data_IF_470003300254
#
_entry.id   IF_470003300254
#
_cell.length_a   1.000
_cell.length_b   1.000
_cell.length_c   1.000
_cell.angle_alpha   90.00
_cell.angle_beta   90.00
_cell.angle_gamma   90.00
#
_symmetry.space_group_name_H-M   'P 1'
#
loop_
_entity.id
_entity.type
_entity.pdbx_description
1 polymer ?
#
# COMPACT_ATOMS: atom_id res chain seq x y z
N UNK A 1 29.17 -7.53 19.01
CA UNK A 1 28.91 -6.36 18.45
C UNK A 1 28.52 -6.59 17.21
N UNK A 2 26.97 -7.38 16.70
CA UNK A 2 26.53 -7.70 15.13
C UNK A 2 25.69 -6.24 14.85
N UNK A 3 26.51 -5.58 13.88
CA UNK A 3 25.76 -4.63 13.33
C UNK A 3 25.28 -5.50 11.76
N UNK A 4 23.49 -5.54 12.39
CA UNK A 4 22.59 -6.16 10.83
C UNK A 4 22.69 -5.13 10.34
N UNK A 5 23.35 -5.71 9.14
CA UNK A 5 23.32 -4.71 8.25
C UNK A 5 22.00 -4.99 7.44
N UNK A 6 21.24 -3.47 7.52
CA UNK A 6 19.75 -3.64 6.66
C UNK A 6 20.21 -4.53 5.36
N UNK A 7 19.57 -4.78 5.24
CA UNK A 7 19.57 -5.52 3.54
C UNK A 7 19.58 -4.35 2.72
N UNK A 8 20.69 -4.84 1.87
CA UNK A 8 20.46 -3.55 0.57
C UNK A 8 19.80 -4.02 -0.18
N UNK A 9 18.62 -3.63 -0.24
CA UNK A 9 17.33 -3.48 -1.43
C UNK A 9 18.02 -2.88 -2.25
N UNK A 10 18.07 -3.63 -3.48
CA UNK A 10 18.59 -2.80 -5.07
C UNK A 10 17.36 -1.59 -5.02
N UNK A 11 18.46 -0.37 -5.09
CA UNK A 11 17.76 1.18 -5.43
C UNK A 11 16.59 0.53 -6.03
N UNK A 12 15.47 0.57 -5.81
CA UNK A 12 14.04 0.36 -6.21
C UNK A 12 14.13 1.61 -7.14
N UNK A 13 13.84 1.99 -7.88
CA UNK A 13 13.87 2.77 -9.22
C UNK A 13 12.57 3.89 -8.42
N UNK A 14 13.47 5.14 -7.64
CA UNK A 14 11.87 6.12 -7.17
C UNK A 14 11.09 5.93 -8.24
N UNK A 15 10.09 5.44 -8.22
CA UNK A 15 8.69 5.28 -9.26
C UNK A 15 8.55 6.96 -9.70
N UNK A 16 9.32 7.38 -10.92
CA UNK A 16 9.20 8.73 -11.38
C UNK A 16 7.94 9.35 -10.80
N UNK A 17 7.84 10.08 -9.73
CA UNK A 17 7.04 11.00 -8.91
C UNK A 17 6.61 12.22 -10.23
N UNK A 18 6.96 11.75 -11.29
CA UNK A 18 6.97 12.79 -12.67
C UNK A 18 5.57 12.03 -13.48
N UNK A 19 3.93 12.55 -12.72
CA UNK A 19 3.31 12.33 -13.50
C UNK A 19 2.69 13.50 -13.18
N UNK A 20 1.71 13.98 -13.85
CA UNK A 20 1.02 15.31 -13.90
C UNK A 20 0.23 14.70 -13.43
N UNK A 21 -0.93 15.80 -12.54
CA UNK A 21 -2.03 15.41 -11.73
C UNK A 21 -2.86 14.61 -12.20
N UNK A 22 -3.17 15.01 -13.14
CA UNK A 22 -4.10 14.24 -14.37
C UNK A 22 -3.78 13.14 -14.74
N UNK A 23 -2.44 12.42 -14.73
CA UNK A 23 -1.32 11.01 -15.01
C UNK A 23 -2.00 10.15 -13.52
N UNK A 24 -1.93 10.82 -12.18
CA UNK A 24 -2.00 10.57 -10.77
C UNK A 24 -3.42 10.25 -10.33
N UNK A 25 -4.16 11.04 -11.10
CA UNK A 25 -6.04 10.17 -11.12
C UNK A 25 -6.11 9.61 -11.61
N UNK A 26 -5.50 9.28 -13.15
CA UNK A 26 -5.95 8.21 -13.85
C UNK A 26 -5.44 7.13 -13.81
N UNK A 27 -4.02 6.88 -12.49
CA UNK A 27 -3.45 5.64 -12.34
C UNK A 27 -3.82 5.66 -10.79
N UNK A 28 -4.64 6.38 -10.18
CA UNK A 28 -5.45 6.17 -8.75
C UNK A 28 -7.07 5.70 -9.41
N UNK A 29 -7.79 6.21 -10.07
CA UNK A 29 -8.54 5.17 -10.71
C UNK A 29 -8.81 3.84 -11.14
N UNK A 30 -7.46 3.99 -11.83
CA UNK A 30 -6.58 2.42 -12.58
C UNK A 30 -6.64 1.43 -10.85
N UNK A 31 -6.04 1.82 -9.95
CA UNK A 31 -5.91 1.60 -8.79
C UNK A 31 -6.64 1.09 -8.05
N UNK A 32 -7.67 1.73 -7.86
CA UNK A 32 -8.68 1.39 -7.22
C UNK A 32 -9.45 0.19 -8.29
N UNK A 33 -9.63 -0.38 -9.27
CA UNK A 33 -10.28 -1.33 -9.78
C UNK A 33 -9.27 -2.33 -9.42
N UNK A 34 -7.84 -2.20 -9.70
CA UNK A 34 -7.10 -3.32 -8.97
C UNK A 34 -7.10 -3.56 -8.00
N UNK A 35 -7.34 -3.07 -7.25
CA UNK A 35 -7.23 -3.28 -5.44
C UNK A 35 -8.63 -3.90 -5.51
N UNK A 36 -10.10 -3.53 -5.97
CA UNK A 36 -10.88 -4.43 -5.44
C UNK A 36 -11.49 -5.58 -6.29
N UNK A 37 -11.08 -5.63 -7.47
CA UNK A 37 -11.58 -6.64 -8.58
C UNK A 37 -10.36 -7.33 -9.24
N UNK A 38 -9.02 -7.15 -9.01
CA UNK A 38 -8.13 -8.03 -9.41
C UNK A 38 -7.18 -8.81 -8.50
N UNK A 39 -6.69 -7.62 -7.65
CA UNK A 39 -5.79 -8.67 -6.19
C UNK A 39 -6.96 -8.63 -4.78
N UNK A 40 -8.01 -8.26 -4.83
CA UNK A 40 -8.55 -8.55 -3.97
C UNK A 40 -8.29 -8.10 -2.76
N UNK A 41 -7.77 -6.73 -2.56
CA UNK A 41 -6.98 -6.16 -1.62
C UNK A 41 -8.30 -6.18 -0.65
N UNK A 42 -9.21 -5.82 -0.74
CA UNK A 42 -10.41 -5.53 0.25
C UNK A 42 -10.89 -6.98 0.69
N UNK A 43 -10.58 -8.38 0.60
CA UNK A 43 -10.73 -9.22 2.12
C UNK A 43 -10.20 -9.37 2.76
N UNK A 44 -8.94 -9.25 2.73
CA UNK A 44 -8.22 -8.23 3.96
C UNK A 44 -8.25 -7.20 4.71
N UNK A 45 -8.27 -6.32 3.95
CA UNK A 45 -7.96 -4.28 4.11
C UNK A 45 -9.13 -3.90 4.02
N UNK A 46 -9.90 -3.14 5.23
CA UNK A 46 -11.08 -2.52 5.10
C UNK A 46 -10.61 -0.50 4.64
N UNK A 47 -11.82 -0.23 3.70
CA UNK A 47 -11.43 1.39 3.38
C UNK A 47 -13.22 1.64 3.50
N UNK A 48 -13.17 2.71 4.50
CA UNK A 48 -14.77 3.36 4.77
C UNK A 48 -14.94 2.45 5.62
N UNK A 49 -16.30 1.94 5.37
CA UNK A 49 -16.91 0.55 6.06
C UNK A 49 -17.03 -0.65 5.55
N UNK A 50 -16.53 -0.75 4.42
CA UNK A 50 -16.28 -1.89 3.70
C UNK A 50 -15.05 -2.41 3.52
N UNK A 51 -14.98 -3.86 3.52
CA UNK A 51 -13.98 -5.00 3.69
C UNK A 51 -13.36 -5.69 4.76
N UNK A 52 -12.56 -6.22 4.66
CA UNK A 52 -11.95 -7.18 5.77
C UNK A 52 -10.94 -6.21 6.71
N UNK A 53 -10.71 -7.39 8.07
CA UNK A 53 -10.31 -6.95 9.21
C UNK A 53 -8.84 -7.18 9.38
N UNK A 54 -8.24 -8.08 8.54
CA UNK A 54 -7.39 -9.38 8.68
C UNK A 54 -5.99 -8.51 8.58
N UNK A 55 -6.14 -7.05 7.63
CA UNK A 55 -4.96 -6.05 7.49
C UNK A 55 -5.72 -5.50 8.05
N UNK A 56 -5.08 -3.90 8.59
CA UNK A 56 -5.07 -2.91 9.33
C UNK A 56 -6.06 -2.08 8.08
N UNK A 57 -7.13 -1.09 8.48
CA UNK A 57 -7.59 0.11 7.86
C UNK A 57 -6.76 0.65 7.33
N UNK A 58 -7.25 0.58 5.81
CA UNK A 58 -6.44 1.98 5.03
C UNK A 58 -7.01 3.26 4.58
N UNK A 59 -7.99 3.60 5.20
CA UNK A 59 -8.44 4.93 5.43
C UNK A 59 -7.10 6.40 5.04
N UNK A 60 -6.44 6.11 6.17
CA UNK A 60 -5.66 6.98 6.56
C UNK A 60 -4.33 6.68 5.32
N UNK A 61 -4.29 5.82 4.60
CA UNK A 61 -3.20 5.40 4.56
C UNK A 61 -2.13 6.17 3.37
N UNK A 62 -2.99 7.60 2.12
CA UNK A 62 -1.97 8.35 1.68
C UNK A 62 -1.82 9.65 3.08
N UNK A 63 -2.01 9.58 4.47
CA UNK A 63 -1.37 10.46 5.16
C UNK A 63 -0.40 9.65 5.47
N UNK A 64 -0.65 8.62 6.14
CA UNK A 64 0.27 7.95 7.08
C UNK A 64 1.44 7.58 6.66
N UNK A 65 1.61 6.20 5.10
CA UNK A 65 2.45 5.77 4.51
C UNK A 65 3.13 7.26 3.35
N UNK A 66 4.57 6.55 3.20
CA UNK A 66 5.11 6.64 1.83
C UNK A 66 4.84 5.93 1.11
N UNK A 67 4.56 6.72 -0.43
CA UNK A 67 4.16 5.97 -1.82
C UNK A 67 5.52 5.01 -2.03
N UNK A 68 6.62 5.06 -2.23
CA UNK A 68 7.49 4.40 -2.53
C UNK A 68 7.88 3.24 -1.53
N UNK A 69 7.36 3.67 -0.34
CA UNK A 69 7.15 2.55 0.35
C UNK A 69 6.52 1.50 0.22
N UNK A 70 5.08 2.13 0.01
CA UNK A 70 3.91 1.57 -0.33
C UNK A 70 3.97 0.66 -1.33
N UNK A 71 4.46 1.06 -2.05
CA UNK A 71 4.86 0.47 -3.85
C UNK A 71 5.69 -0.60 -3.89
N UNK A 72 6.64 -0.59 -2.65
CA UNK A 72 7.93 -2.03 -2.45
C UNK A 72 7.03 -2.92 -1.50
N UNK A 73 6.25 -2.16 -0.24
CA UNK A 73 5.24 -3.19 0.13
C UNK A 73 4.71 -4.44 -0.19
N UNK A 74 3.98 -3.62 -1.44
CA UNK A 74 2.70 -4.23 -2.26
C UNK A 74 3.77 -5.34 -3.10
N UNK A 75 5.00 -5.14 -3.74
CA UNK A 75 5.81 -5.81 -4.66
C UNK A 75 6.30 -7.15 -3.89
N UNK A 76 7.16 -6.66 -2.54
CA UNK A 76 7.85 -7.39 -1.64
C UNK A 76 7.91 -7.55 -0.53
N UNK A 77 5.87 -7.94 0.01
CA UNK A 77 6.21 -8.08 1.58
C UNK A 77 6.96 -8.82 2.41
N UNK A 78 7.40 -10.14 2.15
CA UNK A 78 7.81 -10.67 2.98
C UNK A 78 9.47 -10.74 2.74
N UNK A 79 10.00 -9.83 2.21
CA UNK A 79 11.07 -9.22 1.63
C UNK A 79 11.42 -8.13 2.66
N UNK A 80 10.37 -7.07 2.90
CA UNK A 80 10.46 -6.03 3.31
C UNK A 80 10.29 -6.70 5.01
N UNK A 81 8.98 -7.35 5.54
CA UNK A 81 9.06 -8.22 6.88
C UNK A 81 9.14 -10.02 6.46
N UNK A 82 10.07 -10.32 6.70
CA UNK A 82 9.23 -11.39 7.25
C UNK A 82 8.88 -12.20 8.16
N UNK A 83 7.76 -13.26 6.84
CA UNK A 83 6.71 -13.75 8.22
C UNK A 83 5.08 -12.51 8.47
N UNK A 84 5.21 -11.39 7.67
CA UNK A 84 4.14 -10.66 7.24
C UNK A 84 3.22 -11.45 7.15
N UNK A 85 1.38 -11.22 7.18
CA UNK A 85 0.42 -12.39 7.05
C UNK A 85 0.17 -11.79 5.92
N UNK A 86 0.61 -10.46 5.07
CA UNK A 86 0.51 -10.18 3.87
C UNK A 86 1.00 -10.91 2.58
N UNK A 87 0.19 -11.67 2.19
CA UNK A 87 1.01 -12.88 1.30
C UNK A 87 1.55 -11.90 0.06
N UNK A 88 2.70 -12.53 -0.69
CA UNK A 88 2.60 -11.94 -2.08
C UNK A 88 1.78 -12.30 -3.04
N UNK A 89 1.23 -10.91 -3.59
CA UNK A 89 -0.02 -11.51 -4.65
C UNK A 89 0.75 -11.41 -6.10
N UNK A 90 1.60 -11.36 -6.09
CA UNK A 90 2.63 -11.15 -7.75
C UNK A 90 2.20 -9.62 -8.48
N UNK A 91 1.75 -9.13 -7.98
CA UNK A 91 1.32 -7.58 -8.35
C UNK A 91 2.41 -7.01 -9.35
N UNK A 92 2.37 -6.94 -10.12
CA UNK A 92 3.53 -6.19 -11.38
C UNK A 92 3.57 -4.84 -11.06
N UNK A 93 4.72 -4.55 -11.67
CA UNK A 93 5.66 -2.71 -11.33
C UNK A 93 4.47 -1.38 -11.82
N UNK A 94 3.52 -2.06 -13.03
CA UNK A 94 2.46 -1.28 -13.13
C UNK A 94 1.23 -1.35 -11.98
N UNK A 95 1.01 -2.11 -12.09
CA UNK A 95 -0.64 -2.78 -11.69
C UNK A 95 -0.01 -1.57 -9.93
N UNK A 96 1.27 -2.27 -9.47
CA UNK A 96 1.74 -2.03 -8.15
C UNK A 96 1.74 0.20 -7.73
N UNK A 97 2.26 0.67 -8.67
CA UNK A 97 2.11 1.60 -9.04
C UNK A 97 0.88 2.38 -9.43
N UNK A 98 -0.43 1.88 -9.80
CA UNK A 98 -1.72 2.49 -9.93
C UNK A 98 -2.39 1.56 -8.84
N UNK A 99 -1.91 1.07 -7.94
CA UNK A 99 -2.51 0.64 -6.34
C UNK A 99 -2.33 1.81 -5.46
N UNK A 100 -0.42 1.95 -5.74
CA UNK A 100 -0.09 3.07 -4.66
C UNK A 100 -0.55 4.43 -4.80
N UNK A 101 -1.20 4.83 -6.65
CA UNK A 101 -1.75 6.11 -6.23
C UNK A 101 -3.25 5.81 -5.56
N UNK A 102 -4.09 5.08 -6.08
CA UNK A 102 -4.97 5.08 -5.10
C UNK A 102 -4.67 4.92 -3.95
N UNK A 103 -3.92 3.97 -2.86
CA UNK A 103 -4.05 4.49 -1.68
C UNK A 103 -3.86 5.77 -0.98
N UNK A 104 -2.65 6.52 -1.95
CA UNK A 104 -1.95 7.89 -1.53
C UNK A 104 -3.63 9.02 -1.86
N UNK A 105 -4.13 8.60 -2.11
CA UNK A 105 -6.05 9.57 -2.41
C UNK A 105 -6.41 9.22 -1.00
N UNK A 106 -6.22 7.83 -0.18
CA UNK A 106 -6.62 7.90 0.96
C UNK A 106 -6.78 8.39 2.02
N UNK A 107 -7.28 9.68 2.55
CA UNK A 107 -6.78 10.46 3.39
C UNK A 107 -7.69 11.13 4.45
N UNK A 108 -8.87 9.83 5.01
CA UNK A 108 -9.79 10.40 5.82
C UNK A 108 -9.49 10.88 7.09
N UNK A 109 -10.24 12.19 7.60
CA UNK A 109 -10.04 12.75 8.96
C UNK A 109 -9.39 11.34 10.15
N UNK A 110 -8.94 12.06 11.16
CA UNK A 110 -8.50 11.16 12.23
C UNK A 110 -9.82 10.68 12.87
N UNK A 111 -9.87 9.17 13.15
CA UNK A 111 -10.60 8.60 13.99
C UNK A 111 -11.28 9.96 15.26
N UNK A 112 -12.49 9.58 15.79
CA UNK A 112 -12.39 10.34 16.97
C UNK A 112 -11.80 9.88 17.98
N UNK A 113 -12.11 8.58 17.82
CA UNK A 113 -11.41 7.43 19.22
C UNK A 113 -9.96 6.48 18.23
N UNK A 114 -9.02 6.30 19.45
CA UNK A 114 -8.08 5.61 19.32
C UNK A 114 -8.15 4.38 18.65
N UNK A 115 -8.04 3.95 17.36
CA UNK A 115 -8.14 2.94 16.76
C UNK A 115 -7.50 1.67 17.36
N UNK A 116 -8.49 0.41 17.70
CA UNK A 116 -8.28 -0.45 18.73
C UNK A 116 -6.61 -1.10 18.45
N UNK A 117 -5.86 -1.16 19.35
CA UNK A 117 -4.45 -1.98 19.10
C UNK A 117 -4.66 -3.40 18.53
N UNK A 118 -4.11 -3.23 17.55
CA UNK A 118 -4.20 -4.40 16.79
C UNK A 118 -3.50 -5.69 17.19
N UNK A 119 -3.59 -6.46 17.46
CA UNK A 119 -2.51 -7.49 18.34
C UNK A 119 -1.41 -8.27 17.47
#
# INVERSE_FOLDING_TARGET
SLKKERPRFAPVPKPMVTATPAQQAKLAGRGKQLYYNKYGCNACHRVGQSGGEVGPPLDRAGFRLNSQWVYRWIRYPQIMKPHTKMPNLGVSDDDAKAIMFFLKTLNAPPPDRPLPATS
#
